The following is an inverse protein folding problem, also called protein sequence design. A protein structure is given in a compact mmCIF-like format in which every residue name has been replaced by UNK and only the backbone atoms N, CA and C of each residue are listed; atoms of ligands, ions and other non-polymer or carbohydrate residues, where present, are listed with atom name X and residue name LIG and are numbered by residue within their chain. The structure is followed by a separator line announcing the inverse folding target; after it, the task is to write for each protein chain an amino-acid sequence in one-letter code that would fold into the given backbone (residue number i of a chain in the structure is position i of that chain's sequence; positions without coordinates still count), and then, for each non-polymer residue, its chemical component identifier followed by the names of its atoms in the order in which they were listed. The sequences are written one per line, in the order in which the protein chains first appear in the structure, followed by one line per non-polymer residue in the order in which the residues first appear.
data_IF_345279694859
#
_entry.id   IF_345279694859
#
_cell.length_a   1.000
_cell.length_b   1.000
_cell.length_c   1.000
_cell.angle_alpha   90.00
_cell.angle_beta   90.00
_cell.angle_gamma   90.00
#
_symmetry.space_group_name_H-M   'P 1'
#
loop_
_entity.id
_entity.type
_entity.pdbx_description
1 polymer ?
#
# COMPACT_ATOMS: atom_id res chain seq x y z
N UNK A 1 -22.75 -54.46 -29.38
CA UNK A 1 -23.90 -53.20 -29.69
C UNK A 1 -23.19 -51.97 -28.77
N UNK A 2 -22.08 -51.31 -29.19
CA UNK A 2 -21.41 -50.47 -28.32
C UNK A 2 -21.71 -49.15 -29.10
N UNK A 3 -22.42 -48.05 -28.21
CA UNK A 3 -22.26 -46.95 -28.53
C UNK A 3 -21.63 -45.92 -28.16
N UNK A 4 -20.40 -45.19 -28.40
CA UNK A 4 -20.13 -44.41 -27.53
C UNK A 4 -20.57 -43.03 -27.55
N UNK A 5 -20.86 -42.02 -26.90
CA UNK A 5 -21.49 -40.79 -26.76
C UNK A 5 -19.70 -39.90 -26.35
N UNK A 6 -20.19 -38.96 -27.14
CA UNK A 6 -18.85 -38.38 -27.22
C UNK A 6 -19.19 -36.82 -26.48
N UNK A 7 -17.87 -36.17 -25.93
CA UNK A 7 -17.96 -35.19 -25.18
C UNK A 7 -18.45 -33.83 -26.13
N UNK A 8 -19.37 -32.70 -25.34
CA UNK A 8 -19.39 -31.64 -25.76
C UNK A 8 -19.55 -30.56 -24.68
N UNK A 9 -18.19 -30.62 -24.24
CA UNK A 9 -18.20 -29.43 -22.87
C UNK A 9 -16.89 -28.64 -23.60
N UNK A 10 -15.99 -28.87 -24.40
CA UNK A 10 -14.68 -28.31 -24.60
C UNK A 10 -14.72 -27.15 -25.39
N UNK A 11 -15.84 -26.56 -26.17
CA UNK A 11 -16.03 -25.45 -27.69
C UNK A 11 -16.34 -24.25 -26.92
N UNK A 12 -16.24 -24.23 -25.75
CA UNK A 12 -17.17 -22.72 -25.62
C UNK A 12 -16.35 -21.78 -24.81
N UNK A 13 -15.30 -22.72 -23.93
CA UNK A 13 -14.28 -21.23 -23.82
C UNK A 13 -13.49 -20.83 -24.08
N UNK A 14 -12.79 -21.15 -25.01
CA UNK A 14 -11.80 -20.52 -26.29
C UNK A 14 -12.41 -19.40 -27.27
N UNK A 15 -14.00 -19.12 -27.91
CA UNK A 15 -14.49 -18.39 -28.15
C UNK A 15 -14.69 -17.15 -27.35
N UNK A 16 -15.25 -17.09 -26.42
CA UNK A 16 -15.03 -16.19 -25.33
C UNK A 16 -13.87 -15.49 -24.77
N UNK A 17 -12.74 -16.23 -24.92
CA UNK A 17 -11.25 -15.58 -24.35
C UNK A 17 -10.59 -14.49 -25.94
N UNK A 18 -11.21 -15.05 -27.18
CA UNK A 18 -11.22 -14.23 -28.44
C UNK A 18 -11.57 -13.37 -28.25
N UNK A 19 -12.99 -13.23 -28.13
CA UNK A 19 -13.66 -11.89 -27.87
C UNK A 19 -13.11 -10.81 -27.02
N UNK A 20 -12.44 -11.66 -26.23
CA UNK A 20 -12.31 -10.40 -24.82
C UNK A 20 -10.81 -9.88 -25.11
N UNK A 21 -10.05 -10.72 -25.89
CA UNK A 21 -8.25 -10.53 -26.19
C UNK A 21 -9.09 -9.43 -27.40
N UNK A 22 -9.57 -9.74 -28.18
CA UNK A 22 -9.86 -8.47 -29.29
C UNK A 22 -10.51 -7.13 -28.81
N UNK A 23 -11.79 -6.98 -27.74
CA UNK A 23 -12.09 -6.07 -26.82
C UNK A 23 -10.90 -5.31 -26.06
N UNK A 24 -9.89 -5.72 -25.79
CA UNK A 24 -8.99 -5.38 -24.96
C UNK A 24 -7.31 -4.71 -25.73
N UNK A 25 -7.58 -5.70 -26.89
CA UNK A 25 -6.93 -4.89 -28.70
C UNK A 25 -7.58 -3.29 -28.74
N UNK A 26 -8.78 -3.24 -28.88
CA UNK A 26 -9.52 -2.73 -29.83
C UNK A 26 -9.41 -1.44 -28.83
N UNK A 27 -9.54 -1.73 -27.54
CA UNK A 27 -9.23 -0.27 -26.69
C UNK A 27 -7.84 0.16 -26.46
N UNK A 28 -7.14 -0.91 -26.48
CA UNK A 28 -5.77 -0.14 -26.66
C UNK A 28 -5.39 0.50 -28.26
N UNK A 29 -5.83 -0.24 -29.13
CA UNK A 29 -5.89 0.23 -30.50
C UNK A 29 -6.46 1.73 -30.66
N UNK A 30 -7.42 2.06 -30.16
CA UNK A 30 -8.13 3.54 -29.88
C UNK A 30 -7.14 4.62 -28.99
N UNK A 31 -6.71 3.91 -28.49
CA UNK A 31 -5.03 4.38 -27.60
C UNK A 31 -4.01 4.99 -28.55
N UNK A 32 -4.09 4.45 -29.79
CA UNK A 32 -2.91 4.33 -30.32
C UNK A 32 -3.69 5.17 -31.53
N UNK A 33 -5.01 5.29 -31.93
CA UNK A 33 -5.78 5.99 -33.49
C UNK A 33 -5.36 7.31 -32.81
N UNK A 34 -5.25 8.13 -31.71
CA UNK A 34 -4.87 9.48 -31.38
C UNK A 34 -4.13 10.09 -30.73
N UNK A 35 -3.30 9.44 -31.01
CA UNK A 35 -1.77 10.02 -31.04
C UNK A 35 -0.41 9.75 -32.22
N UNK A 36 -0.87 9.95 -33.25
CA UNK A 36 -0.09 9.14 -34.24
C UNK A 36 1.52 10.44 -34.58
N UNK A 37 1.69 11.46 -33.76
CA UNK A 37 2.69 11.70 -34.15
C UNK A 37 4.06 11.66 -33.21
N UNK A 38 4.23 10.99 -32.52
CA UNK A 38 5.08 11.01 -30.98
C UNK A 38 6.21 9.64 -31.37
N UNK A 39 5.95 9.00 -32.15
CA UNK A 39 5.67 7.20 -32.75
C UNK A 39 7.46 6.59 -32.77
N UNK A 40 8.56 7.43 -32.79
CA UNK A 40 9.66 6.75 -32.50
C UNK A 40 10.41 6.56 -31.51
N UNK A 41 9.87 7.71 -30.20
CA UNK A 41 10.44 7.60 -28.77
C UNK A 41 10.42 7.10 -28.09
N UNK A 42 8.76 6.67 -28.37
CA UNK A 42 8.51 6.02 -27.01
C UNK A 42 7.91 4.30 -27.08
N UNK A 43 8.04 3.65 -28.15
CA UNK A 43 8.28 1.91 -28.35
C UNK A 43 9.49 1.62 -27.31
N UNK A 44 10.34 1.81 -26.76
CA UNK A 44 11.12 1.78 -25.89
C UNK A 44 10.89 1.80 -24.57
N UNK A 45 10.27 2.46 -24.34
CA UNK A 45 9.47 2.67 -22.81
C UNK A 45 8.27 2.02 -22.20
N UNK A 46 7.34 2.41 -23.12
CA UNK A 46 6.38 1.21 -23.38
C UNK A 46 5.84 -0.25 -23.12
N UNK A 47 7.44 -0.86 -23.89
CA UNK A 47 7.88 -2.48 -23.76
C UNK A 47 8.17 -2.55 -22.11
N UNK A 48 9.05 -1.64 -21.90
CA UNK A 48 9.43 -1.71 -20.82
C UNK A 48 8.25 -1.33 -19.10
N UNK A 49 7.26 -0.74 -19.89
CA UNK A 49 5.92 -0.36 -18.86
C UNK A 49 5.46 -1.81 -18.87
N UNK A 50 5.09 -2.30 -19.60
CA UNK A 50 4.18 -3.16 -20.13
C UNK A 50 4.69 -4.85 -18.91
N UNK A 51 6.07 -5.04 -19.79
CA UNK A 51 6.65 -6.11 -18.64
C UNK A 51 6.79 -5.64 -17.18
N UNK A 52 6.50 -4.25 -16.77
CA UNK A 52 6.81 -4.12 -15.27
C UNK A 52 5.16 -4.26 -14.77
N UNK A 53 4.45 -4.20 -15.32
CA UNK A 53 2.91 -4.61 -15.26
C UNK A 53 3.15 -6.25 -15.26
N UNK A 54 2.97 -6.28 -15.94
CA UNK A 54 3.23 -8.25 -16.56
C UNK A 54 3.83 -9.26 -15.52
N UNK A 55 5.17 -8.28 -15.26
CA UNK A 55 5.89 -9.38 -14.28
C UNK A 55 5.35 -9.54 -12.47
N UNK A 56 4.59 -8.43 -12.33
CA UNK A 56 3.81 -8.43 -10.94
C UNK A 56 2.80 -9.02 -10.59
N UNK A 57 1.99 -9.34 -11.50
CA UNK A 57 0.64 -10.23 -11.14
C UNK A 57 0.77 -10.96 -11.78
N UNK A 58 0.25 -12.13 -10.39
CA UNK A 58 0.18 -13.20 -11.27
C UNK A 58 -1.57 -13.63 -11.83
N UNK A 59 -1.63 -14.50 -12.73
CA UNK A 59 -3.46 -14.55 -13.31
C UNK A 59 -4.44 -14.03 -11.87
N UNK A 60 -4.15 -14.77 -10.58
CA UNK A 60 -5.39 -14.34 -9.98
C UNK A 60 -5.64 -12.80 -9.52
N UNK A 61 -4.66 -12.58 -8.89
CA UNK A 61 -4.49 -11.06 -9.24
C UNK A 61 -5.05 -10.21 -10.52
N UNK A 62 -4.86 -10.64 -11.57
CA UNK A 62 -5.32 -9.94 -13.33
C UNK A 62 -6.63 -10.55 -13.10
N UNK A 63 -7.34 -11.46 -12.71
CA UNK A 63 -8.28 -11.71 -12.50
C UNK A 63 -9.29 -10.82 -11.63
N UNK A 64 -9.05 -10.31 -10.67
CA UNK A 64 -9.47 -9.85 -9.79
C UNK A 64 -9.18 -7.93 -9.68
N UNK A 65 -8.15 -7.67 -10.48
CA UNK A 65 -7.96 -6.34 -11.15
C UNK A 65 -9.14 -6.14 -12.51
N UNK A 66 -9.41 -7.32 -12.99
CA UNK A 66 -10.62 -7.05 -14.17
C UNK A 66 -11.92 -7.05 -13.47
N UNK A 67 -12.19 -7.85 -12.41
CA UNK A 67 -13.53 -7.79 -11.76
C UNK A 67 -13.51 -6.33 -11.25
N UNK A 68 -12.62 -5.96 -10.33
CA UNK A 68 -12.65 -4.51 -9.94
C UNK A 68 -13.06 -3.44 -11.04
N UNK A 69 -12.42 -3.77 -12.37
CA UNK A 69 -12.44 -2.70 -13.26
C UNK A 69 -13.39 -2.72 -14.20
N UNK A 70 -14.37 -3.91 -14.37
CA UNK A 70 -15.26 -3.96 -15.28
C UNK A 70 -17.13 -4.12 -14.07
N UNK A 71 -17.02 -3.90 -13.13
CA UNK A 71 -18.07 -4.79 -11.96
C UNK A 71 -18.24 -3.81 -11.02
N UNK A 72 -16.56 -3.41 -10.24
CA UNK A 72 -16.16 -2.82 -9.62
C UNK A 72 -16.59 -1.39 -9.02
N UNK A 73 -15.86 -0.72 -8.26
CA UNK A 73 -15.49 0.59 -7.80
C UNK A 73 -14.47 1.12 -8.88
N UNK A 74 -13.79 0.61 -9.17
CA UNK A 74 -12.54 1.28 -10.44
C UNK A 74 -13.21 1.42 -11.52
N UNK A 75 -12.45 2.46 -12.13
CA UNK A 75 -12.83 3.22 -13.53
C UNK A 75 -11.61 2.74 -14.31
N UNK A 76 -10.59 3.26 -13.55
CA UNK A 76 -9.14 3.07 -14.69
C UNK A 76 -8.01 2.99 -13.60
N UNK A 77 -6.70 2.16 -14.22
CA UNK A 77 -5.16 2.04 -13.48
C UNK A 77 -4.85 3.22 -14.76
N UNK A 78 -3.89 4.06 -13.88
CA UNK A 78 -3.06 4.74 -14.53
C UNK A 78 -1.88 4.75 -14.27
N UNK A 79 -1.19 4.78 -13.37
CA UNK A 79 0.60 4.36 -13.18
C UNK A 79 0.96 3.95 -11.98
N UNK A 80 2.13 4.03 -12.10
CA UNK A 80 3.48 2.73 -10.85
C UNK A 80 3.58 4.54 -10.34
N UNK A 81 3.16 4.51 -8.77
CA UNK A 81 2.88 5.85 -7.82
C UNK A 81 4.42 5.43 -7.56
N UNK A 82 4.59 4.01 -6.94
CA UNK A 82 5.90 3.53 -6.35
C UNK A 82 6.39 1.85 -6.56
N UNK A 83 7.33 1.67 -6.60
CA UNK A 83 7.54 0.26 -7.06
C UNK A 83 8.99 -0.03 -5.57
N UNK A 84 8.00 -0.72 -4.61
CA UNK A 84 8.88 -1.38 -3.83
C UNK A 84 9.56 -3.05 -3.94
N UNK A 85 9.89 -3.71 -3.07
CA UNK A 85 10.77 -4.86 -3.17
C UNK A 85 8.93 -5.57 -2.22
N UNK A 86 8.28 -5.35 -1.24
CA UNK A 86 7.03 -6.22 -1.19
C UNK A 86 5.84 -5.97 -1.78
N UNK A 87 5.19 -4.83 -2.36
CA UNK A 87 4.47 -4.28 -2.90
C UNK A 87 4.88 -3.06 -4.28
N UNK A 88 3.91 -3.14 -5.24
CA UNK A 88 3.76 -1.57 -5.54
C UNK A 88 2.56 -0.86 -5.76
N UNK A 89 2.34 0.71 -5.95
CA UNK A 89 1.52 1.37 -5.46
C UNK A 89 0.97 1.73 -6.81
N UNK A 90 -0.04 1.92 -7.10
CA UNK A 90 -0.63 2.47 -8.24
C UNK A 90 -1.49 3.36 -8.30
N UNK A 91 -1.62 4.68 -9.03
CA UNK A 91 -2.94 5.82 -9.23
C UNK A 91 -3.83 4.86 -9.96
N UNK A 92 -5.10 5.01 -9.47
CA UNK A 92 -5.97 4.75 -10.20
C UNK A 92 -7.16 5.93 -10.04
N UNK A 93 -8.59 5.44 -10.29
CA UNK A 93 -9.68 6.41 -10.19
C UNK A 93 -10.73 5.73 -10.45
N UNK A 94 -11.70 6.11 -9.44
CA UNK A 94 -13.07 5.57 -8.70
C UNK A 94 -14.19 5.98 -10.38
N UNK A 95 -15.37 5.61 -10.42
CA UNK A 95 -16.30 6.25 -11.20
C UNK A 95 -16.77 7.58 -11.75
N UNK A 96 -16.32 8.62 -10.44
CA UNK A 96 -16.78 9.90 -10.33
C UNK A 96 -15.11 10.72 -10.66
N UNK A 97 -14.46 9.55 -10.93
CA UNK A 97 -13.05 10.79 -11.47
C UNK A 97 -12.23 10.72 -10.26
N UNK A 98 -12.55 10.25 -8.81
CA UNK A 98 -12.05 10.42 -7.84
C UNK A 98 -10.08 9.53 -7.67
N UNK A 99 -9.63 10.37 -7.12
CA UNK A 99 -7.85 9.60 -7.36
C UNK A 99 -8.83 8.69 -5.95
N UNK A 100 -7.68 7.46 -6.02
CA UNK A 100 -7.03 6.19 -5.54
C UNK A 100 -6.28 5.51 -5.59
N UNK A 101 -5.31 5.34 -4.41
CA UNK A 101 -4.09 4.39 -4.49
C UNK A 101 -4.23 2.92 -4.32
N UNK A 102 -3.97 2.65 -5.44
CA UNK A 102 -4.58 0.35 -4.98
C UNK A 102 -2.49 -0.10 -4.46
N UNK A 103 -2.22 -0.33 -3.22
CA UNK A 103 -1.40 -1.47 -3.51
C UNK A 103 -1.36 -2.91 -3.43
N UNK A 104 -0.58 -3.12 -4.18
CA UNK A 104 -0.76 -4.62 -4.56
C UNK A 104 0.56 -5.68 -4.29
N UNK A 105 0.65 -6.23 -3.35
CA UNK A 105 1.41 -6.72 -2.85
C UNK A 105 2.23 -7.89 -3.66
N UNK A 106 3.67 -8.28 -3.77
CA UNK A 106 3.76 -9.04 -4.93
C UNK A 106 3.92 -10.89 -3.98
N UNK A 107 3.48 -11.55 -4.63
CA UNK A 107 3.44 -12.87 -4.18
C UNK A 107 4.86 -13.44 -4.27
N UNK A 108 5.39 -13.64 -3.47
CA UNK A 108 6.58 -14.24 -3.18
C UNK A 108 7.07 -14.82 -2.21
N UNK A 109 7.74 -15.91 -2.19
CA UNK A 109 8.07 -16.83 -1.08
C UNK A 109 8.82 -15.82 0.41
N UNK A 110 9.71 -15.44 -0.35
CA UNK A 110 11.19 -14.35 0.41
C UNK A 110 10.25 -13.33 1.60
N UNK A 111 9.75 -12.49 0.65
CA UNK A 111 8.50 -11.36 1.52
C UNK A 111 7.46 -12.25 2.33
N UNK A 112 7.60 -13.09 2.41
CA UNK A 112 6.10 -14.07 2.84
C UNK A 112 6.66 -14.60 4.14
N UNK A 113 8.28 -15.08 4.25
CA UNK A 113 8.64 -15.34 5.34
C UNK A 113 9.16 -14.19 5.71
N UNK A 114 9.86 -12.90 5.49
CA UNK A 114 9.96 -11.61 6.57
C UNK A 114 8.41 -11.31 6.99
N UNK A 115 7.26 -11.09 6.05
CA UNK A 115 6.03 -10.81 6.69
C UNK A 115 5.65 -11.86 7.97
N UNK A 116 6.27 -12.78 7.61
CA UNK A 116 5.52 -13.74 9.64
C UNK A 116 6.28 -13.14 10.63
N UNK A 117 7.41 -12.44 10.68
CA UNK A 117 8.17 -11.90 11.48
C UNK A 117 7.17 -10.90 12.62
N UNK A 118 6.39 -10.25 11.86
CA UNK A 118 5.16 -9.38 12.41
C UNK A 118 4.33 -9.68 12.24
N UNK A 119 4.21 -10.83 12.33
CA UNK A 119 2.47 -11.33 12.58
C UNK A 119 2.71 -12.40 13.73
N UNK A 120 3.85 -12.73 14.16
CA UNK A 120 3.71 -13.61 14.90
C UNK A 120 3.97 -13.32 16.56
N UNK A 121 3.41 -13.63 17.71
CA UNK A 121 3.50 -12.72 18.72
C UNK A 121 2.22 -11.57 18.56
N UNK A 122 1.21 -11.46 17.56
CA UNK A 122 0.23 -10.25 17.63
C UNK A 122 -0.89 -11.17 17.66
N UNK A 123 -1.48 -10.87 18.83
CA UNK A 123 -2.88 -11.46 19.64
C UNK A 123 -4.13 -12.08 18.26
N UNK A 124 -3.90 -11.19 17.67
CA UNK A 124 -4.72 -10.19 16.38
C UNK A 124 -4.89 -12.20 15.24
N UNK A 125 -3.77 -12.77 15.43
CA UNK A 125 -3.52 -13.75 14.54
C UNK A 125 -3.64 -15.12 15.52
N UNK A 126 -4.82 -16.02 15.31
CA UNK A 126 -4.48 -17.15 15.95
C UNK A 126 -3.73 -18.33 15.17
N UNK A 127 -3.78 -18.35 13.60
CA UNK A 127 -3.21 -19.23 13.16
C UNK A 127 -2.86 -18.30 11.67
N UNK A 128 -1.83 -19.17 11.57
CA UNK A 128 -0.67 -18.61 10.67
C UNK A 128 -0.47 -19.67 9.90
N UNK A 129 -0.83 -18.95 8.25
CA UNK A 129 -0.82 -19.72 7.25
C UNK A 129 0.40 -20.18 6.58
N UNK A 130 0.90 -21.48 6.04
CA UNK A 130 2.29 -21.93 5.70
C UNK A 130 2.75 -21.33 4.53
N UNK A 131 1.16 -21.00 3.32
CA UNK A 131 1.49 -20.90 1.81
C UNK A 131 1.34 -19.23 1.94
N UNK A 132 2.46 -19.29 0.99
CA UNK A 132 3.28 -17.62 0.82
C UNK A 132 1.81 -16.75 0.45
N UNK A 133 0.96 -17.04 -0.24
CA UNK A 133 -0.06 -16.26 -0.85
C UNK A 133 -0.88 -15.93 0.20
N UNK A 134 -1.11 -16.79 1.33
CA UNK A 134 -2.26 -16.67 2.34
C UNK A 134 -1.34 -16.04 3.38
N UNK A 135 -0.31 -15.87 3.58
CA UNK A 135 0.36 -14.87 4.36
C UNK A 135 0.39 -13.54 3.71
N UNK A 136 0.35 -13.47 2.68
CA UNK A 136 0.50 -11.95 1.95
C UNK A 136 -0.93 -11.80 2.04
N UNK A 137 -1.80 -11.97 2.10
CA UNK A 137 -3.58 -11.62 1.79
C UNK A 137 -3.47 -11.05 3.43
N UNK A 138 -3.25 -12.08 4.30
CA UNK A 138 -3.36 -12.06 5.56
C UNK A 138 -2.52 -10.42 6.17
N UNK A 139 -1.67 -10.53 5.48
CA UNK A 139 -0.63 -8.95 5.69
C UNK A 139 -1.66 -7.92 4.90
N UNK A 140 -2.01 -8.13 3.98
CA UNK A 140 -2.55 -6.89 3.32
C UNK A 140 -4.12 -6.69 4.14
N UNK A 141 -4.85 -7.96 4.91
CA UNK A 141 -5.74 -8.06 5.71
C UNK A 141 -5.26 -6.73 6.93
N UNK A 142 -4.15 -7.40 7.53
CA UNK A 142 -3.49 -6.72 8.61
C UNK A 142 -3.42 -5.28 8.56
N UNK A 143 -2.63 -4.79 7.21
CA UNK A 143 -2.88 -3.24 6.46
C UNK A 143 -3.96 -2.34 6.65
N UNK A 144 -4.70 -2.63 6.15
CA UNK A 144 -6.46 -2.73 5.67
C UNK A 144 -6.72 -2.17 7.39
N UNK A 145 -6.73 -3.18 8.10
CA UNK A 145 -7.71 -3.22 9.45
C UNK A 145 -6.98 -1.64 10.15
N UNK A 146 -5.81 -2.04 10.19
CA UNK A 146 -4.80 -1.19 10.58
C UNK A 146 -4.74 0.30 10.14
N UNK A 147 -5.15 0.33 8.89
CA UNK A 147 -5.70 1.80 8.70
C UNK A 147 -6.91 1.94 9.19
N UNK A 148 -7.76 1.23 9.17
CA UNK A 148 -9.34 1.42 10.04
C UNK A 148 -9.21 2.07 10.87
N UNK A 149 -8.21 1.01 12.04
CA UNK A 149 -7.89 2.04 13.87
C UNK A 149 -7.71 2.97 13.68
N UNK A 150 -6.25 3.30 13.15
CA UNK A 150 -5.73 4.96 12.75
C UNK A 150 -6.69 5.64 11.98
N UNK A 151 -7.46 5.69 11.23
CA UNK A 151 -8.15 6.20 10.97
C UNK A 151 -9.30 6.48 11.92
N UNK A 152 -9.71 5.84 12.52
CA UNK A 152 -10.91 5.88 13.36
C UNK A 152 -10.76 6.87 14.47
N UNK A 153 -9.39 6.79 15.03
CA UNK A 153 -8.42 7.19 15.98
C UNK A 153 -8.42 8.83 15.80
N UNK A 154 -9.17 9.31 14.69
CA UNK A 154 -8.46 10.67 13.76
C UNK A 154 -7.29 10.84 13.57
N UNK A 155 -6.64 9.69 13.04
CA UNK A 155 -4.72 9.99 12.99
C UNK A 155 -5.38 10.46 11.03
N UNK A 156 -4.03 10.96 10.35
CA UNK A 156 -3.78 11.11 9.55
C UNK A 156 -2.73 10.41 8.81
N UNK A 157 -3.57 9.24 7.83
CA UNK A 157 -3.11 8.07 7.26
C UNK A 157 -4.58 8.02 5.84
N UNK A 158 -3.77 7.35 5.07
CA UNK A 158 -4.97 7.01 4.03
C UNK A 158 -5.99 5.93 4.48
N UNK A 159 -7.20 6.86 3.82
CA UNK A 159 -8.54 6.26 4.19
C UNK A 159 -8.61 4.65 3.69
N UNK A 160 -8.62 3.75 4.16
CA UNK A 160 -8.74 2.21 3.91
C UNK A 160 -9.91 2.17 2.86
N UNK A 161 -10.45 1.90 1.85
CA UNK A 161 -11.49 1.68 0.71
C UNK A 161 -12.21 0.55 0.52
N UNK A 162 -11.06 -0.93 0.35
CA UNK A 162 -11.22 -1.96 0.12
C UNK A 162 -10.36 -2.91 0.35
N UNK A 163 -10.22 -4.26 0.49
CA UNK A 163 -9.17 -5.12 0.65
C UNK A 163 -10.06 -6.49 0.02
N UNK A 164 -9.42 -6.95 -0.88
CA UNK A 164 -9.12 -8.28 -1.57
C UNK A 164 -7.99 -9.59 -1.89
N UNK A 165 -7.83 -10.25 -0.86
CA UNK A 165 -6.45 -10.91 -1.21
C UNK A 165 -5.25 -10.43 -0.85
N UNK A 166 -4.22 -10.30 -2.03
CA UNK A 166 -3.14 -8.69 -2.47
C UNK A 166 -3.31 -7.33 -2.87
N UNK A 167 -4.55 -7.44 -2.86
CA UNK A 167 -4.87 -5.73 -3.65
C UNK A 167 -5.62 -4.83 -2.08
N UNK A 168 -4.86 -4.03 -1.73
CA UNK A 168 -5.44 -2.94 -1.02
C UNK A 168 -6.10 -1.62 -2.22
N UNK A 169 -6.91 -0.98 -1.86
CA UNK A 169 -7.45 0.24 -2.39
C UNK A 169 -7.62 1.08 -0.79
N UNK A 170 -6.64 2.50 -1.31
CA UNK A 170 -7.11 3.51 -0.56
C UNK A 170 -7.05 4.76 -1.02
N UNK A 171 -7.34 5.49 -0.05
CA UNK A 171 -7.44 7.28 -0.20
C UNK A 171 -6.08 7.48 -1.05
N UNK A 172 -5.60 7.95 -1.88
CA UNK A 172 -4.44 9.06 -3.03
C UNK A 172 -4.23 10.16 -1.97
N UNK A 173 -3.09 10.43 -1.81
CA UNK A 173 -2.49 11.45 -0.75
C UNK A 173 -1.60 12.07 -2.25
N UNK A 174 -1.85 13.20 -2.64
CA UNK A 174 -1.21 14.06 -3.62
C UNK A 174 -2.37 14.78 -4.45
N UNK A 175 -2.08 16.23 -5.94
CA UNK A 175 -2.80 16.35 -6.61
C UNK A 175 -2.83 16.56 -7.80
N UNK A 176 -3.81 16.04 -8.10
CA UNK A 176 -4.37 14.97 -9.29
C UNK A 176 -3.17 13.68 -9.74
N UNK A 177 -2.71 13.79 -10.48
CA UNK A 177 -1.67 12.25 -11.17
C UNK A 177 -0.17 12.47 -10.31
N UNK A 178 0.12 13.78 -9.41
CA UNK A 178 1.26 13.89 -8.72
C UNK A 178 0.97 13.55 -7.13
N UNK A 179 2.06 12.82 -6.62
CA UNK A 179 1.86 12.15 -5.48
C UNK A 179 2.74 12.74 -4.46
N UNK A 180 2.29 13.39 -3.09
CA UNK A 180 2.43 14.12 -2.62
C UNK A 180 4.07 13.41 -1.83
N UNK A 181 5.28 14.22 -1.87
CA UNK A 181 6.75 13.67 -1.76
C UNK A 181 6.68 13.37 -0.24
N UNK A 182 7.55 12.23 0.02
CA UNK A 182 8.06 11.69 1.31
C UNK A 182 9.00 12.82 2.10
N UNK A 183 8.82 12.68 3.35
CA UNK A 183 9.47 13.87 4.13
C UNK A 183 11.22 13.81 3.58
N UNK A 184 11.47 12.64 3.45
CA UNK A 184 12.86 12.20 2.74
C UNK A 184 13.44 13.02 1.63
N UNK A 185 12.25 13.19 0.73
CA UNK A 185 12.52 14.08 0.04
C UNK A 185 12.73 15.54 -0.41
N UNK A 186 12.37 15.80 0.92
CA UNK A 186 12.19 17.23 1.19
C UNK A 186 13.56 18.00 1.89
N UNK A 187 13.98 18.72 1.02
CA UNK A 187 15.62 19.11 1.76
C UNK A 187 15.72 20.26 3.07
N UNK A 188 14.53 20.87 2.59
CA UNK A 188 14.15 22.00 3.69
C UNK A 188 12.53 21.78 3.83
N UNK A 189 11.87 21.33 5.13
CA UNK A 189 11.19 21.06 5.57
C UNK A 189 10.39 22.39 6.21
N UNK A 190 9.24 22.87 5.52
CA UNK A 190 8.82 24.17 6.39
C UNK A 190 8.23 23.54 7.91
N UNK A 191 8.41 24.32 8.78
CA UNK A 191 7.60 24.99 9.54
C UNK A 191 8.02 23.41 10.48
N UNK A 192 9.25 23.14 10.74
CA UNK A 192 10.05 21.81 11.07
C UNK A 192 9.31 21.13 12.61
N UNK A 193 9.26 22.18 13.31
CA UNK A 193 8.72 22.66 15.30
C UNK A 193 7.15 21.59 14.92
N UNK A 194 6.04 22.35 13.73
CA UNK A 194 5.08 21.90 13.60
C UNK A 194 4.71 20.47 13.25
N UNK A 195 4.97 20.39 11.99
CA UNK A 195 6.04 18.69 11.34
C UNK A 195 6.18 17.59 12.86
N UNK A 196 7.18 17.92 13.23
CA UNK A 196 7.79 17.12 14.49
C UNK A 196 6.24 17.21 15.89
N UNK A 197 6.34 17.96 16.05
CA UNK A 197 4.91 17.99 16.73
C UNK A 197 4.05 16.85 16.30
N UNK A 198 3.49 17.11 15.11
CA UNK A 198 2.30 16.32 14.46
C UNK A 198 2.64 14.98 14.39
N UNK A 199 3.77 14.39 14.49
CA UNK A 199 4.47 12.86 14.33
C UNK A 199 4.48 12.94 15.72
N UNK A 200 4.72 13.10 16.57
CA UNK A 200 5.03 13.25 17.80
C UNK A 200 3.26 12.82 18.81
N UNK A 201 2.44 14.09 18.51
CA UNK A 201 1.42 12.96 18.55
C UNK A 201 0.91 12.07 17.82
N UNK A 202 0.99 11.96 16.43
CA UNK A 202 0.95 10.84 15.68
C UNK A 202 1.20 9.31 16.82
N UNK A 203 2.54 9.39 16.63
CA UNK A 203 2.68 7.95 17.95
C UNK A 203 2.14 8.00 19.46
N UNK A 204 1.30 9.06 19.74
CA UNK A 204 1.20 9.27 20.89
C UNK A 204 -0.41 8.26 20.75
N UNK A 205 -1.00 9.05 20.11
CA UNK A 205 -2.43 8.59 19.11
C UNK A 205 -2.58 7.00 18.85
N UNK A 206 -1.53 6.49 18.10
CA UNK A 206 -1.88 5.35 17.59
C UNK A 206 -1.35 4.61 19.13
N UNK A 207 -0.62 4.62 19.93
CA UNK A 207 -0.72 3.77 21.04
C UNK A 207 -1.66 3.98 21.87
N UNK A 208 -2.02 5.18 22.35
CA UNK A 208 -2.97 5.28 23.82
C UNK A 208 -4.39 5.25 22.74
N UNK A 209 -4.95 5.42 21.17
CA UNK A 209 -6.13 5.41 21.30
C UNK A 209 -6.20 3.97 20.12
N UNK A 210 -5.51 4.05 19.37
CA UNK A 210 -5.52 3.37 18.07
C UNK A 210 -4.55 1.72 18.84
N UNK A 211 -4.38 1.90 20.11
CA UNK A 211 -3.69 0.35 20.73
C UNK A 211 -2.51 -0.07 19.84
N UNK A 212 -2.07 0.35 19.03
CA UNK A 212 -0.65 -0.12 18.16
C UNK A 212 0.44 0.62 18.05
N UNK A 213 1.52 -0.06 17.78
CA UNK A 213 2.78 0.60 17.52
C UNK A 213 3.28 0.54 15.75
N UNK A 214 3.72 1.56 15.27
CA UNK A 214 4.09 1.79 14.20
C UNK A 214 4.69 0.29 13.23
N UNK A 215 5.75 0.15 14.05
CA UNK A 215 7.01 -1.07 14.49
C UNK A 215 8.02 -0.33 12.93
N UNK A 216 8.28 0.46 11.72
CA UNK A 216 9.18 0.83 11.29
C UNK A 216 9.12 2.07 10.54
N UNK A 217 8.48 3.48 11.68
CA UNK A 217 8.37 4.67 11.33
C UNK A 217 9.57 5.60 11.08
N UNK A 218 9.80 6.16 10.12
CA UNK A 218 10.75 6.99 9.35
C UNK A 218 10.47 8.08 8.40
N UNK A 219 11.46 8.74 8.16
CA UNK A 219 11.43 9.57 6.58
C UNK A 219 10.79 9.17 5.31
N UNK A 220 10.72 7.90 5.37
CA UNK A 220 10.50 7.19 4.53
C UNK A 220 9.38 6.57 4.19
N UNK A 221 8.19 6.81 5.56
CA UNK A 221 6.67 6.66 5.53
C UNK A 221 5.97 7.71 5.74
N UNK A 222 6.29 9.04 5.82
CA UNK A 222 5.79 10.30 5.70
C UNK A 222 5.43 10.91 4.68
N UNK A 223 4.22 11.13 4.31
CA UNK A 223 4.18 11.75 3.14
C UNK A 223 3.85 13.31 3.71
N UNK A 224 4.19 14.34 2.66
CA UNK A 224 4.08 15.72 3.32
C UNK A 224 3.09 16.69 2.46
N UNK A 225 1.63 16.40 2.90
CA UNK A 225 0.93 16.75 2.42
C UNK A 225 -0.53 17.99 3.08
N UNK A 226 -0.66 19.05 2.51
CA UNK A 226 -1.54 20.00 2.99
C UNK A 226 -0.60 20.68 3.81
N UNK A 227 0.45 20.94 3.93
CA UNK A 227 1.56 21.31 5.06
C UNK A 227 1.12 20.53 6.47
N UNK A 228 1.29 19.26 6.12
CA UNK A 228 1.04 18.24 7.28
C UNK A 228 1.20 16.91 6.91
N UNK A 229 2.14 16.43 7.74
CA UNK A 229 2.72 14.57 7.97
C UNK A 229 1.40 13.79 7.89
N UNK A 230 1.54 13.20 6.82
CA UNK A 230 0.44 12.16 6.88
C UNK A 230 1.11 10.86 6.61
N UNK A 231 0.90 9.83 7.75
CA UNK A 231 1.65 8.59 7.88
C UNK A 231 1.27 7.34 7.16
N UNK A 232 1.81 6.52 5.96
CA UNK A 232 1.36 5.45 5.25
C UNK A 232 2.23 4.11 5.56
N UNK A 233 2.13 3.23 5.22
CA UNK A 233 2.75 1.82 5.39
C UNK A 233 2.84 1.62 6.81
N UNK A 234 1.35 1.86 7.30
CA UNK A 234 1.17 0.68 8.68
C UNK A 234 0.99 -0.79 8.60
N UNK A 235 1.59 -1.21 7.49
CA UNK A 235 1.88 -3.17 7.23
C UNK A 235 2.41 -4.05 8.35
N UNK A 236 3.40 -2.95 8.81
CA UNK A 236 3.94 -3.52 9.84
C UNK A 236 3.98 -3.09 11.40
N UNK A 237 2.52 -2.44 11.52
CA UNK A 237 2.51 -1.98 12.73
C UNK A 237 1.62 -3.18 13.52
N UNK A 238 2.03 -3.48 14.96
CA UNK A 238 1.60 -4.71 16.11
C UNK A 238 0.75 -4.29 16.78
N UNK A 239 0.12 -4.73 17.43
CA UNK A 239 -0.81 -4.65 18.56
C UNK A 239 0.39 -4.28 19.93
N UNK A 240 0.04 -3.29 21.10
CA UNK A 240 0.86 -3.28 21.96
C UNK A 240 0.98 -4.01 23.06
N UNK A 241 -0.09 -5.22 22.74
CA UNK A 241 0.16 -6.54 22.99
C UNK A 241 1.41 -7.26 22.77
N UNK A 242 2.09 -6.93 21.38
CA UNK A 242 2.89 -8.08 20.76
C UNK A 242 4.14 -7.73 21.75
N UNK A 243 5.03 -8.93 22.06
CA UNK A 243 6.08 -8.84 23.08
C UNK A 243 7.28 -8.00 22.24
N UNK A 244 7.39 -7.52 22.05
CA UNK A 244 8.29 -6.60 21.09
C UNK A 244 8.22 -4.92 20.84
N UNK A 245 6.45 -4.82 21.34
CA UNK A 245 6.02 -3.88 20.72
C UNK A 245 6.45 -2.39 21.29
N UNK A 246 7.12 -2.51 22.81
CA UNK A 246 8.19 -1.30 23.22
C UNK A 246 9.90 -1.24 22.77
N UNK A 247 10.17 -2.80 22.21
CA UNK A 247 11.43 -2.29 21.15
C UNK A 247 11.16 -1.44 19.47
N UNK A 248 10.01 -2.00 19.24
CA UNK A 248 9.57 -1.05 17.54
C UNK A 248 8.77 0.12 18.16
N UNK A 249 8.57 0.73 19.49
CA UNK A 249 8.13 2.16 19.96
C UNK A 249 9.36 2.58 20.33
N UNK A 250 10.34 2.53 20.52
CA UNK A 250 11.46 3.20 21.15
C UNK A 250 12.39 3.33 20.00
N UNK A 251 12.44 2.09 18.80
CA UNK A 251 12.99 2.57 17.44
C UNK A 251 12.55 3.53 16.36
N UNK A 252 11.26 3.39 16.73
CA UNK A 252 10.30 4.36 15.97
C UNK A 252 10.46 6.15 16.25
N UNK A 253 10.26 6.23 17.67
CA UNK A 253 11.07 7.19 18.41
C UNK A 253 12.14 7.72 18.10
N UNK A 254 13.33 6.90 17.73
CA UNK A 254 14.64 7.30 17.58
C UNK A 254 14.88 7.34 16.27
N UNK A 255 14.48 6.55 15.56
CA UNK A 255 14.33 7.55 13.72
C UNK A 255 13.47 8.65 13.79
N UNK A 256 12.54 9.08 14.26
CA UNK A 256 12.32 10.51 14.17
C UNK A 256 13.29 11.64 14.82
N UNK A 257 13.62 11.30 15.76
CA UNK A 257 14.54 11.93 16.75
C UNK A 257 15.81 12.42 15.69
N UNK A 258 16.36 11.31 15.44
CA UNK A 258 17.47 11.41 14.05
C UNK A 258 17.19 11.99 13.45
N UNK A 259 16.04 11.91 12.61
CA UNK A 259 15.83 12.71 11.41
C UNK A 259 15.47 14.09 11.85
N UNK A 260 15.08 14.40 12.48
CA UNK A 260 14.56 16.02 12.92
C UNK A 260 16.18 16.67 13.54
N UNK A 261 17.52 15.61 14.67
CA UNK A 261 18.40 16.56 14.91
C UNK A 261 18.96 16.48 13.66
N UNK A 262 19.07 16.19 12.22
CA UNK A 262 20.08 16.67 11.54
C UNK A 262 19.52 18.20 11.03
N UNK A 263 18.32 18.65 10.97
CA UNK A 263 18.26 19.93 11.02
C UNK A 263 18.37 20.92 12.36
N UNK A 264 19.38 20.69 13.08
CA UNK A 264 19.75 21.23 14.19
C UNK A 264 18.98 21.54 15.19
N UNK A 265 17.42 21.10 15.28
CA UNK A 265 16.47 21.14 16.01
C UNK A 265 16.79 20.62 17.24
N UNK A 266 16.14 21.84 18.51
CA UNK A 266 16.44 21.52 19.66
C UNK A 266 15.37 20.56 20.05
N UNK A 267 15.89 19.17 20.13
CA UNK A 267 14.73 18.16 20.78
C UNK A 267 14.47 18.08 22.06
N UNK A 268 13.03 17.65 22.49
CA UNK A 268 12.80 17.26 23.59
C UNK A 268 13.78 15.83 23.98
N UNK A 269 13.79 15.70 25.17
CA UNK A 269 14.15 14.06 25.72
C UNK A 269 13.25 12.68 25.44
N UNK A 270 14.04 12.12 23.97
CA UNK A 270 13.30 11.03 23.46
C UNK A 270 12.96 9.76 24.90
N UNK A 271 13.34 9.35 26.01
CA UNK A 271 12.77 8.87 26.97
C UNK A 271 12.03 9.48 27.60
N UNK A 272 11.87 10.53 27.88
CA UNK A 272 10.72 11.52 28.61
C UNK A 272 9.58 11.21 27.70
N UNK A 273 10.02 11.64 26.18
CA UNK A 273 8.86 10.93 25.26
C UNK A 273 8.02 9.71 25.67
N UNK A 274 8.92 8.92 25.43
CA UNK A 274 8.88 7.55 25.74
C UNK A 274 7.54 7.07 26.96
N UNK A 275 8.17 7.39 27.86
CA UNK A 275 6.88 7.45 28.80
C UNK A 275 6.32 7.54 28.90
N UNK A 276 5.68 8.99 28.35
CA UNK A 276 4.70 9.85 28.58
C UNK A 276 3.46 9.40 26.96
N UNK A 277 3.89 8.73 26.03
CA UNK A 277 3.09 8.02 25.58
C UNK A 277 2.75 6.74 25.95
N UNK A 278 3.89 6.02 26.88
CA UNK A 278 2.80 4.76 27.51
C UNK A 278 2.52 4.95 28.70
N UNK A 279 1.89 6.34 29.10
CA UNK A 279 1.33 6.86 29.81
C UNK A 279 1.63 6.76 31.15
N UNK A 280 2.98 6.48 31.29
CA UNK A 280 3.82 6.22 32.52
C UNK A 280 4.51 7.42 33.08
N UNK A 281 3.59 8.40 33.91
CA UNK A 281 4.18 9.76 34.42
C UNK A 281 5.25 9.47 34.98
N UNK A 282 6.44 9.41 35.09
CA UNK A 282 7.96 9.65 36.05
C UNK A 282 8.03 10.93 36.10
#
# INVERSE_FOLDING_TARGET
MGEKINNREDDIEEDFDDSLENRLNSNIDELEKRNIDLKRIKKIDQSKKRAVIESVFDERTIFLLNKLLGTGPLERIEGIISAGKEANVYLAYDAKGKELAIKIYKIDSNTSKWMKNYIIGDPRFKKIPHNASKIIFLWASKEFKNLQRAYKAGLRVPKPIYIKNNILMMEYIGFGPIPAPLLKEITDPPNLDDIFNEILDFIKVLYQKAKLVHGDLSEFNILYHNQKPVIIDISQAVSIQHPKAEIYLTRDIKNIFNYFEKFGMVLPDPKKFYYDVISLNK
#
